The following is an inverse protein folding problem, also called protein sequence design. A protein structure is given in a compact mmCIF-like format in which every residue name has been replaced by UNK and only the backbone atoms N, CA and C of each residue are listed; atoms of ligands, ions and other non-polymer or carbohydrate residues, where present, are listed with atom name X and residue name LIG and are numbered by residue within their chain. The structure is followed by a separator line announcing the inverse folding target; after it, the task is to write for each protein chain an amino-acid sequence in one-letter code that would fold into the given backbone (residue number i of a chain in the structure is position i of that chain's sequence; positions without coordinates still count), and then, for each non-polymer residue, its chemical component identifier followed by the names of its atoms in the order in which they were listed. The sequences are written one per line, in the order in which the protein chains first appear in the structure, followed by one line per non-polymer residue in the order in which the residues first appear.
data_IF_734731361663
#
_entry.id   IF_734731361663
#
_cell.length_a   1.000
_cell.length_b   1.000
_cell.length_c   1.000
_cell.angle_alpha   90.00
_cell.angle_beta   90.00
_cell.angle_gamma   90.00
#
_symmetry.space_group_name_H-M   'P 1'
#
loop_
_entity.id
_entity.type
_entity.pdbx_description
1 polymer ?
#
# COMPACT_ATOMS: atom_id res chain seq x y z
N UNK A 1 -12.26 -18.75 2.66
CA UNK A 1 -11.01 -19.53 2.69
C UNK A 1 -10.40 -19.29 3.74
N UNK A 2 -9.43 -19.87 4.66
CA UNK A 2 -8.23 -19.44 4.88
C UNK A 2 -6.74 -20.21 4.72
N UNK A 3 -6.05 -19.15 4.39
CA UNK A 3 -4.60 -19.18 3.75
C UNK A 3 -3.74 -18.77 5.03
N UNK A 4 -2.56 -19.72 4.91
CA UNK A 4 -1.62 -19.12 5.97
C UNK A 4 -0.31 -19.10 4.18
N UNK A 5 0.64 -17.97 4.46
CA UNK A 5 1.78 -17.87 3.61
C UNK A 5 3.04 -18.56 3.95
N UNK A 6 3.77 -18.82 3.58
CA UNK A 6 5.21 -18.94 4.20
C UNK A 6 6.35 -18.24 3.21
N UNK A 7 6.92 -17.64 4.19
CA UNK A 7 8.26 -16.75 2.77
C UNK A 7 9.15 -17.86 2.28
N UNK A 8 9.68 -18.34 1.68
CA UNK A 8 10.99 -19.27 0.97
C UNK A 8 11.99 -18.48 0.18
N UNK A 9 12.96 -17.56 0.62
CA UNK A 9 14.09 -17.22 -0.28
C UNK A 9 15.53 -17.85 -0.87
N UNK A 10 15.18 -18.03 -2.04
CA UNK A 10 15.88 -18.98 -2.74
C UNK A 10 17.50 -18.13 -2.67
N UNK A 11 18.68 -18.43 -3.24
CA UNK A 11 19.85 -18.54 -3.70
C UNK A 11 19.94 -19.45 -4.59
N UNK A 12 20.77 -18.82 -5.45
CA UNK A 12 21.09 -19.89 -6.78
C UNK A 12 20.20 -20.81 -7.30
N UNK A 13 19.11 -20.67 -6.92
CA UNK A 13 18.26 -22.15 -7.35
C UNK A 13 17.57 -23.26 -5.82
N UNK A 14 18.85 -22.92 -4.86
CA UNK A 14 18.33 -23.27 -3.62
C UNK A 14 18.17 -22.65 -2.71
N UNK A 15 16.91 -23.24 -1.58
CA UNK A 15 16.90 -22.63 -0.65
C UNK A 15 17.51 -22.01 0.48
N UNK A 16 17.49 -21.01 0.66
CA UNK A 16 18.57 -20.05 1.61
C UNK A 16 18.19 -20.05 2.88
N UNK A 17 17.00 -18.77 3.36
CA UNK A 17 16.17 -19.05 4.18
C UNK A 17 15.08 -18.99 4.12
N UNK A 18 14.12 -19.91 5.18
CA UNK A 18 12.73 -20.23 5.50
C UNK A 18 12.29 -20.02 6.80
N UNK A 19 11.51 -20.37 7.61
CA UNK A 19 10.79 -20.02 8.74
C UNK A 19 11.89 -20.54 9.50
N UNK A 20 12.09 -22.05 9.38
CA UNK A 20 12.99 -22.76 10.30
C UNK A 20 14.06 -22.32 10.34
N UNK A 21 14.87 -21.79 9.01
CA UNK A 21 16.31 -21.60 9.44
C UNK A 21 16.42 -20.02 10.33
N UNK A 22 15.28 -19.46 10.10
CA UNK A 22 15.58 -17.53 10.74
C UNK A 22 15.20 -18.10 12.19
N UNK A 23 14.13 -19.52 12.40
CA UNK A 23 13.96 -19.61 13.43
C UNK A 23 15.29 -20.10 14.72
N UNK A 24 16.26 -20.82 13.95
CA UNK A 24 17.31 -20.95 14.47
C UNK A 24 18.58 -20.22 14.36
N UNK A 25 18.64 -18.96 13.59
CA UNK A 25 19.69 -18.01 13.78
C UNK A 25 18.93 -17.42 14.59
N UNK A 26 17.99 -16.40 14.84
CA UNK A 26 17.53 -15.95 16.27
C UNK A 26 17.66 -16.59 17.34
N UNK A 27 17.52 -17.97 17.65
CA UNK A 27 17.57 -18.78 18.76
C UNK A 27 18.98 -18.62 19.46
N UNK A 28 20.24 -18.93 18.19
CA UNK A 28 22.03 -19.07 18.31
C UNK A 28 21.58 -17.49 18.74
N UNK A 29 21.14 -16.57 18.67
CA UNK A 29 21.44 -14.87 18.49
C UNK A 29 21.29 -14.62 20.22
N UNK A 30 20.01 -15.42 20.70
CA UNK A 30 19.63 -15.47 22.07
C UNK A 30 20.70 -16.47 23.05
N UNK A 31 20.94 -17.16 22.81
CA UNK A 31 22.07 -18.06 23.79
C UNK A 31 23.10 -18.69 23.18
N UNK A 32 23.65 -17.60 22.24
CA UNK A 32 25.08 -17.89 22.48
C UNK A 32 25.89 -19.52 21.67
N UNK A 33 25.01 -20.08 21.39
CA UNK A 33 25.44 -21.52 21.12
C UNK A 33 24.29 -22.27 19.69
N UNK A 34 25.23 -22.77 18.91
CA UNK A 34 24.37 -24.21 17.69
C UNK A 34 23.61 -25.32 18.83
N UNK A 35 24.13 -25.48 19.62
CA UNK A 35 23.54 -26.17 20.26
C UNK A 35 21.71 -26.61 20.77
N UNK A 36 22.40 -25.59 21.79
CA UNK A 36 20.79 -24.84 22.26
C UNK A 36 19.90 -24.17 21.53
N UNK A 37 20.37 -23.07 20.62
CA UNK A 37 19.37 -22.78 19.57
C UNK A 37 18.86 -23.70 18.62
N UNK A 38 19.67 -25.04 18.44
CA UNK A 38 18.82 -26.27 17.96
C UNK A 38 17.92 -26.86 18.99
N UNK A 39 17.94 -26.63 19.86
CA UNK A 39 17.29 -27.21 20.65
C UNK A 39 15.70 -26.53 20.54
N UNK A 40 16.23 -24.78 20.81
CA UNK A 40 15.21 -24.03 21.00
C UNK A 40 14.02 -23.61 19.64
N UNK A 41 15.29 -23.93 18.31
CA UNK A 41 14.19 -24.08 16.96
C UNK A 41 13.36 -25.27 16.91
N UNK A 42 13.58 -26.10 17.55
CA UNK A 42 12.78 -27.89 17.34
C UNK A 42 13.93 -28.54 15.95
N UNK A 43 15.15 -28.31 16.07
CA UNK A 43 16.51 -29.08 15.10
C UNK A 43 17.03 -29.56 15.67
N UNK A 44 17.39 -31.14 15.27
CA UNK A 44 18.42 -31.60 15.85
C UNK A 44 19.60 -31.01 15.36
N UNK A 45 20.96 -31.08 16.17
CA UNK A 45 22.20 -30.50 16.22
C UNK A 45 22.79 -30.68 15.42
N UNK A 46 22.89 -32.06 14.27
CA UNK A 46 23.02 -31.82 12.73
C UNK A 46 22.24 -30.98 12.03
N UNK A 47 21.32 -31.02 11.85
CA UNK A 47 20.39 -30.31 10.85
C UNK A 47 20.77 -28.86 11.34
N UNK A 48 21.04 -28.63 12.53
CA UNK A 48 21.17 -26.79 12.58
C UNK A 48 22.37 -26.67 12.45
N UNK A 49 23.71 -27.90 12.88
CA UNK A 49 24.78 -27.61 11.76
C UNK A 49 25.05 -27.27 10.59
N UNK A 50 24.55 -28.38 9.68
CA UNK A 50 24.45 -29.02 8.90
C UNK A 50 23.64 -27.38 7.83
N UNK A 51 22.67 -26.86 8.04
CA UNK A 51 21.96 -24.96 8.00
C UNK A 51 23.29 -24.42 8.05
N UNK A 52 23.59 -23.92 9.18
CA UNK A 52 24.49 -22.62 9.48
C UNK A 52 25.89 -22.94 8.70
N UNK A 53 26.09 -23.92 8.30
CA UNK A 53 27.41 -24.45 7.34
C UNK A 53 27.02 -23.81 5.95
N UNK A 54 25.82 -24.31 5.47
CA UNK A 54 25.52 -24.18 3.91
C UNK A 54 24.96 -22.69 4.27
N UNK A 55 24.53 -22.07 4.73
CA UNK A 55 24.25 -20.43 4.83
C UNK A 55 25.44 -19.77 5.14
N UNK A 56 26.86 -19.92 5.58
CA UNK A 56 27.82 -19.23 5.81
C UNK A 56 28.95 -19.36 4.46
N UNK A 57 28.87 -20.53 3.92
CA UNK A 57 29.29 -21.31 2.86
C UNK A 57 28.78 -20.19 1.52
N UNK A 58 27.47 -20.12 1.24
CA UNK A 58 26.65 -19.87 0.42
C UNK A 58 26.68 -17.93 0.67
N UNK A 59 27.01 -17.48 1.74
CA UNK A 59 26.81 -16.04 2.12
C UNK A 59 27.81 -14.86 1.38
N UNK A 60 27.98 -13.93 0.90
CA UNK A 60 28.97 -13.16 0.74
C UNK A 60 30.09 -13.01 1.90
N UNK A 61 29.44 -13.31 3.26
CA UNK A 61 30.34 -12.63 4.50
C UNK A 61 29.71 -13.97 5.49
N UNK A 62 30.29 -14.66 6.18
CA UNK A 62 29.61 -15.51 6.86
C UNK A 62 28.72 -14.70 7.63
N UNK A 63 27.14 -15.83 7.95
CA UNK A 63 26.47 -14.74 8.72
C UNK A 63 26.50 -15.19 10.63
N UNK A 64 27.04 -16.32 10.89
CA UNK A 64 27.20 -17.04 12.36
C UNK A 64 28.79 -16.85 12.45
N UNK A 65 29.40 -15.75 13.07
CA UNK A 65 30.66 -16.60 13.76
C UNK A 65 30.55 -17.86 15.06
N UNK A 66 31.40 -18.82 14.44
CA UNK A 66 31.34 -19.70 14.97
C UNK A 66 33.16 -19.68 16.12
N UNK A 67 32.90 -19.72 17.69
CA UNK A 67 34.23 -19.70 18.17
C UNK A 67 34.47 -20.76 18.78
N UNK A 68 35.95 -21.53 17.85
CA UNK A 68 36.38 -22.70 18.39
C UNK A 68 37.16 -23.29 19.91
N UNK A 69 36.30 -23.59 20.42
CA UNK A 69 36.85 -24.98 21.45
C UNK A 69 37.08 -24.21 22.81
N UNK A 70 36.13 -24.65 24.05
CA UNK A 70 36.89 -24.53 25.15
C UNK A 70 36.16 -25.61 26.36
N UNK A 71 36.02 -25.83 27.08
CA UNK A 71 35.42 -27.34 28.27
C UNK A 71 33.78 -26.69 28.27
N UNK A 72 33.50 -25.94 27.91
CA UNK A 72 31.80 -25.27 27.64
C UNK A 72 31.49 -25.41 26.87
N UNK A 73 32.03 -26.04 25.33
CA UNK A 73 31.43 -25.75 23.61
C UNK A 73 31.50 -24.76 23.13
N UNK A 74 32.58 -24.48 21.96
CA UNK A 74 32.44 -23.10 20.94
C UNK A 74 30.97 -22.32 20.99
N UNK A 75 31.17 -21.11 21.05
CA UNK A 75 30.04 -20.61 21.59
C UNK A 75 29.69 -19.86 19.87
N UNK A 76 28.46 -19.10 19.49
CA UNK A 76 27.99 -18.70 18.39
C UNK A 76 27.25 -17.93 18.67
N UNK A 77 28.01 -16.24 17.50
CA UNK A 77 27.35 -15.33 17.70
C UNK A 77 27.01 -14.57 16.13
N UNK A 78 25.58 -13.92 15.70
CA UNK A 78 25.19 -13.27 14.36
C UNK A 78 26.08 -12.49 14.42
N UNK A 79 26.63 -12.44 12.79
CA UNK A 79 27.36 -11.10 12.63
C UNK A 79 26.69 -10.02 12.24
N UNK A 80 26.95 -8.90 11.81
CA UNK A 80 25.85 -8.05 11.65
C UNK A 80 24.90 -8.38 10.13
N UNK A 81 25.29 -8.70 9.24
CA UNK A 81 24.79 -9.22 8.20
C UNK A 81 23.89 -10.87 8.73
N UNK A 82 23.96 -11.47 9.79
CA UNK A 82 23.22 -12.50 10.02
C UNK A 82 21.96 -12.00 10.64
N UNK A 83 22.19 -10.69 11.86
CA UNK A 83 21.21 -9.82 11.98
C UNK A 83 20.18 -9.30 11.14
N UNK A 84 20.65 -8.65 9.98
CA UNK A 84 20.39 -8.11 8.99
C UNK A 84 19.41 -9.20 8.10
N UNK A 85 19.80 -10.06 8.18
CA UNK A 85 18.94 -11.32 7.42
C UNK A 85 17.51 -11.38 7.97
N UNK A 86 17.97 -11.69 9.43
CA UNK A 86 16.55 -11.53 10.17
C UNK A 86 15.54 -10.78 10.39
N UNK A 87 16.48 -9.13 10.51
CA UNK A 87 15.29 -8.66 10.10
C UNK A 87 15.11 -7.76 8.79
N UNK A 88 15.34 -8.25 7.11
CA UNK A 88 14.91 -8.42 6.23
C UNK A 88 13.52 -9.55 6.04
N UNK A 89 14.21 -10.53 6.39
CA UNK A 89 12.86 -11.43 6.80
C UNK A 89 11.83 -11.46 7.00
N UNK A 90 11.67 -10.83 8.31
CA UNK A 90 10.81 -10.32 9.10
C UNK A 90 9.93 -9.34 8.83
N UNK A 91 10.93 -8.16 8.16
CA UNK A 91 9.99 -7.16 7.22
C UNK A 91 9.05 -7.55 6.01
N UNK A 92 10.08 -8.65 5.51
CA UNK A 92 8.94 -9.18 3.87
C UNK A 92 8.02 -10.44 4.19
N UNK A 93 8.08 -11.25 5.89
CA UNK A 93 6.52 -11.56 6.25
C UNK A 93 5.71 -10.97 6.86
N UNK A 94 5.91 -9.77 7.17
CA UNK A 94 4.98 -9.40 7.71
C UNK A 94 4.61 -8.24 6.71
N UNK A 95 4.97 -7.81 5.74
CA UNK A 95 4.52 -7.17 4.25
C UNK A 95 4.22 -8.68 3.40
N UNK A 96 4.16 -9.50 3.46
CA UNK A 96 3.72 -10.79 2.55
C UNK A 96 2.29 -11.21 3.62
N UNK A 97 2.55 -10.93 4.76
CA UNK A 97 1.01 -11.44 5.25
C UNK A 97 -0.10 -10.16 5.48
N UNK A 98 0.39 -9.28 5.27
CA UNK A 98 -0.60 -8.07 5.16
C UNK A 98 -1.21 -7.77 3.26
N UNK A 99 -0.41 -8.49 2.77
CA UNK A 99 -0.79 -8.25 1.52
C UNK A 99 -1.56 -9.52 0.81
N UNK A 100 -1.22 -11.10 1.37
CA UNK A 100 -2.36 -11.84 1.67
C UNK A 100 -3.72 -11.54 2.52
N UNK A 101 -3.67 -10.87 3.47
CA UNK A 101 -5.01 -10.74 4.32
C UNK A 101 -5.64 -9.48 3.34
N UNK A 102 -5.25 -8.14 2.71
CA UNK A 102 -5.81 -7.93 1.71
C UNK A 102 -6.18 -8.33 0.15
N UNK A 103 -5.37 -9.19 -0.16
CA UNK A 103 -5.67 -10.04 -1.36
C UNK A 103 -7.02 -11.03 -1.61
N UNK A 104 -7.03 -11.13 0.16
CA UNK A 104 -8.33 -12.50 0.58
C UNK A 104 -9.37 -11.56 0.18
N UNK A 105 -9.77 -10.37 0.37
CA UNK A 105 -11.59 -9.59 0.00
C UNK A 105 -11.38 -9.57 -1.06
N UNK A 106 -12.69 -9.72 -1.71
CA UNK A 106 -13.25 -10.14 -2.66
C UNK A 106 -13.44 -9.01 -3.47
N UNK A 107 -13.42 -7.70 -2.75
CA UNK A 107 -13.41 -6.72 -3.79
C UNK A 107 -12.67 -5.92 -4.18
N UNK A 108 -11.52 -6.57 -4.36
CA UNK A 108 -10.07 -6.12 -4.79
C UNK A 108 -9.73 -6.38 -5.93
N UNK A 109 -9.75 -5.82 -7.22
CA UNK A 109 -9.13 -6.47 -8.80
C UNK A 109 -7.98 -7.22 -7.99
N UNK A 110 -7.57 -7.60 -8.61
CA UNK A 110 -6.60 -9.06 -8.96
C UNK A 110 -5.65 -9.04 -10.00
N UNK A 111 -6.27 -8.19 -11.41
CA UNK A 111 -5.42 -7.57 -11.97
C UNK A 111 -4.99 -6.22 -12.17
N UNK A 112 -4.93 -5.76 -11.30
CA UNK A 112 -4.47 -4.25 -10.73
C UNK A 112 -2.87 -4.43 -9.42
N UNK A 113 -2.07 -4.51 -9.99
CA UNK A 113 -1.11 -4.35 -8.97
C UNK A 113 -0.73 -3.27 -8.12
N UNK A 114 -1.34 -1.95 -8.88
CA UNK A 114 -1.49 -0.81 -7.76
C UNK A 114 -2.63 -0.77 -6.81
N UNK A 115 -4.03 -1.55 -7.28
CA UNK A 115 -5.14 -1.49 -6.65
C UNK A 115 -4.68 -2.54 -5.40
N UNK A 116 -3.82 -3.49 -5.48
CA UNK A 116 -3.33 -4.59 -4.50
C UNK A 116 -2.84 -3.59 -3.41
N UNK A 117 -1.66 -2.64 -3.92
CA UNK A 117 -0.84 -2.05 -3.28
C UNK A 117 -1.10 -0.98 -2.23
N UNK A 118 -2.33 -0.37 -2.74
CA UNK A 118 -2.86 0.36 -2.44
C UNK A 118 -3.84 0.42 -0.76
N UNK A 119 -4.15 -0.96 -0.97
CA UNK A 119 -5.04 -1.82 0.08
C UNK A 119 -4.36 -1.97 1.17
N UNK A 120 -3.25 -2.62 1.26
CA UNK A 120 -2.54 -2.80 2.37
C UNK A 120 -0.99 -2.18 2.40
N UNK A 121 -0.74 -1.23 1.96
CA UNK A 121 0.85 -0.39 2.08
C UNK A 121 0.34 1.21 2.31
N UNK A 122 -0.94 1.69 1.64
CA UNK A 122 -1.35 3.07 2.41
C UNK A 122 -2.28 3.03 3.18
N UNK A 123 -2.39 3.94 4.30
CA UNK A 123 -3.62 4.32 4.86
C UNK A 123 -2.77 5.69 4.55
N UNK A 124 -3.51 6.56 3.65
CA UNK A 124 -3.79 8.20 3.74
C UNK A 124 -5.24 8.72 3.94
N UNK A 125 -4.64 10.30 4.84
CA UNK A 125 -6.17 10.80 5.09
C UNK A 125 -6.65 11.45 3.98
N UNK A 126 -6.79 11.03 2.73
CA UNK A 126 -7.23 11.21 1.39
C UNK A 126 -8.71 10.45 1.39
N UNK A 127 -9.90 10.51 2.06
CA UNK A 127 -11.19 9.32 1.93
C UNK A 127 -11.59 9.17 0.64
N UNK A 128 -11.36 10.16 -0.24
CA UNK A 128 -11.70 9.55 -2.00
C UNK A 128 -10.35 8.62 -2.69
N UNK A 129 -10.37 7.92 -3.31
CA UNK A 129 -9.10 7.09 -3.59
C UNK A 129 -10.11 6.41 -5.27
N UNK A 130 -9.09 6.76 -5.76
CA UNK A 130 -9.72 6.75 -7.30
C UNK A 130 -8.31 5.76 -8.49
N UNK A 131 -8.76 4.53 -8.96
CA UNK A 131 -7.59 4.48 -9.76
C UNK A 131 -8.56 4.54 -10.93
N UNK A 132 -7.48 4.51 -11.87
CA UNK A 132 -7.62 4.97 -13.31
C UNK A 132 -6.47 5.37 -14.06
N UNK A 133 -6.69 5.07 -15.93
CA UNK A 133 -5.65 5.24 -16.69
C UNK A 133 -5.39 6.35 -17.50
N UNK A 134 -4.45 7.47 -17.38
CA UNK A 134 -4.21 8.49 -17.75
C UNK A 134 -4.61 8.35 -19.73
N UNK A 135 -5.51 8.94 -20.24
CA UNK A 135 -5.73 8.85 -21.69
C UNK A 135 -5.33 9.92 -21.77
N UNK A 136 -5.27 11.44 -21.52
CA UNK A 136 -4.69 12.49 -22.43
C UNK A 136 -3.57 13.14 -21.08
N UNK A 137 -2.61 14.00 -21.76
CA UNK A 137 -1.94 14.56 -20.93
C UNK A 137 -1.78 15.89 -22.12
N UNK A 138 -1.97 16.96 -21.75
CA UNK A 138 -1.70 18.86 -22.32
C UNK A 138 -0.83 19.59 -21.47
N UNK A 139 0.07 20.04 -21.73
CA UNK A 139 1.11 21.01 -21.40
C UNK A 139 0.47 22.15 -21.38
N UNK A 140 0.42 23.13 -20.64
CA UNK A 140 -0.03 24.07 -20.48
C UNK A 140 1.40 25.38 -19.49
N UNK A 141 2.33 25.97 -19.59
CA UNK A 141 2.83 26.79 -19.20
C UNK A 141 3.67 25.84 -17.75
N UNK A 142 3.68 26.07 -16.70
CA UNK A 142 4.23 24.75 -15.70
C UNK A 142 3.62 23.88 -15.03
N UNK A 143 1.87 23.60 -16.03
CA UNK A 143 1.41 22.62 -15.16
C UNK A 143 1.29 21.97 -16.69
N UNK A 144 0.76 20.56 -16.40
CA UNK A 144 0.07 19.47 -16.87
C UNK A 144 -1.72 19.16 -16.61
N UNK A 145 -2.15 18.99 -17.62
CA UNK A 145 -3.52 19.01 -17.44
C UNK A 145 -3.67 17.30 -18.09
N UNK A 146 -3.77 16.32 -16.75
CA UNK A 146 -3.93 15.02 -16.84
C UNK A 146 -5.74 14.45 -16.88
N UNK A 147 -5.80 13.89 -17.88
CA UNK A 147 -7.30 13.23 -18.43
C UNK A 147 -6.95 11.74 -17.65
N UNK A 148 -8.23 11.60 -16.86
CA UNK A 148 -7.92 10.21 -16.52
C UNK A 148 -9.19 9.53 -16.57
N UNK A 149 -9.29 7.68 -17.03
CA UNK A 149 -10.52 7.33 -17.50
C UNK A 149 -10.30 6.04 -16.31
N UNK A 150 -11.66 6.44 -14.68
CA UNK A 150 -11.61 5.78 -14.05
C UNK A 150 -12.19 3.96 -14.32
N UNK A 151 -12.22 3.05 -12.93
CA UNK A 151 -12.39 1.70 -13.96
C UNK A 151 -13.87 1.44 -13.87
N UNK A 152 -14.68 2.70 -13.56
CA UNK A 152 -16.56 2.59 -13.79
C UNK A 152 -16.57 3.38 -14.79
N UNK A 153 -15.60 3.99 -15.67
CA UNK A 153 -16.16 4.28 -16.69
C UNK A 153 -16.24 6.10 -16.76
N UNK A 154 -16.08 6.51 -15.60
CA UNK A 154 -16.31 8.25 -15.59
C UNK A 154 -15.09 8.86 -15.80
N UNK A 155 -14.72 10.14 -16.18
CA UNK A 155 -13.53 10.88 -16.29
C UNK A 155 -13.03 11.24 -15.51
N UNK A 156 -11.97 11.85 -15.05
CA UNK A 156 -11.35 12.79 -14.34
C UNK A 156 -10.24 13.27 -14.39
N UNK A 157 -10.08 14.77 -14.21
CA UNK A 157 -8.94 15.80 -14.73
C UNK A 157 -8.81 16.36 -13.60
N UNK A 158 -7.08 16.11 -13.46
CA UNK A 158 -6.00 16.67 -12.41
C UNK A 158 -4.98 17.55 -13.00
N UNK A 159 -4.70 18.85 -12.19
CA UNK A 159 -3.84 19.66 -12.81
C UNK A 159 -2.76 19.15 -11.58
N UNK A 160 -1.51 19.18 -12.42
CA UNK A 160 -0.49 19.31 -11.88
C UNK A 160 1.03 19.79 -12.24
N UNK A 161 1.86 20.32 -11.33
CA UNK A 161 3.07 20.75 -12.25
C UNK A 161 3.99 19.91 -13.28
N UNK A 162 4.13 20.10 -14.24
CA UNK A 162 4.74 19.08 -15.20
C UNK A 162 6.25 18.73 -14.67
N UNK A 163 7.25 19.11 -13.74
CA UNK A 163 7.99 18.34 -12.59
C UNK A 163 7.22 17.33 -12.25
N UNK A 164 5.83 17.44 -11.61
CA UNK A 164 5.07 15.71 -10.89
C UNK A 164 4.55 15.00 -12.02
N UNK A 165 4.57 15.56 -13.04
CA UNK A 165 4.38 14.13 -14.33
C UNK A 165 5.32 13.97 -14.90
N UNK A 166 6.72 14.47 -15.07
CA UNK A 166 7.88 13.71 -15.08
C UNK A 166 7.86 12.97 -14.30
N UNK A 167 8.14 13.06 -12.91
CA UNK A 167 8.60 12.24 -11.77
C UNK A 167 7.69 11.13 -11.54
N UNK A 168 6.09 11.15 -12.18
CA UNK A 168 5.41 10.31 -11.91
C UNK A 168 5.72 9.55 -13.39
N UNK A 169 6.29 9.42 -14.52
CA UNK A 169 6.66 9.22 -15.81
C UNK A 169 5.48 9.24 -16.16
N UNK A 170 4.37 9.78 -16.23
CA UNK A 170 3.19 9.75 -16.71
C UNK A 170 3.23 9.68 -18.36
N UNK A 171 2.03 8.63 -18.70
CA UNK A 171 2.07 8.83 -20.46
C UNK A 171 0.68 8.24 -20.05
N UNK A 172 -0.29 8.15 -21.63
CA UNK A 172 -1.20 7.59 -22.00
C UNK A 172 -1.24 5.94 -21.87
N UNK A 173 -2.30 5.70 -20.92
CA UNK A 173 -2.19 4.06 -20.67
C UNK A 173 -2.14 4.02 -19.36
N UNK A 174 -1.08 5.10 -18.79
CA UNK A 174 -0.10 4.32 -17.60
C UNK A 174 -1.33 4.39 -16.34
N UNK A 175 -1.30 3.16 -15.55
CA UNK A 175 -2.25 3.78 -14.34
C UNK A 175 -1.58 4.39 -13.37
N UNK A 176 -2.74 5.28 -12.37
CA UNK A 176 -2.58 6.04 -11.80
C UNK A 176 -3.66 5.81 -10.39
N UNK A 177 -3.72 6.42 -9.65
CA UNK A 177 -4.13 6.74 -8.07
C UNK A 177 -4.23 7.91 -7.80
N UNK A 178 -5.73 8.38 -8.10
CA UNK A 178 -5.81 9.75 -7.95
C UNK A 178 -6.26 9.55 -6.11
N UNK A 179 -6.29 10.93 -5.58
CA UNK A 179 -6.14 10.97 -4.07
C UNK A 179 -6.87 12.30 -4.03
N UNK A 180 -8.42 12.48 -3.00
CA UNK A 180 -8.92 13.72 -2.67
C UNK A 180 -9.17 14.16 -1.57
N UNK A 181 -8.62 14.36 -0.71
CA UNK A 181 -9.34 14.76 0.52
C UNK A 181 -10.71 15.47 0.85
N UNK A 182 -11.72 14.64 1.96
CA UNK A 182 -13.11 14.47 1.42
C UNK A 182 -13.30 16.72 1.69
N UNK A 183 -12.62 17.53 2.18
CA UNK A 183 -13.05 18.43 2.47
C UNK A 183 -12.74 19.62 1.46
N UNK A 184 -12.02 18.88 0.55
CA UNK A 184 -11.79 19.55 -0.89
C UNK A 184 -12.77 19.37 -1.83
N UNK A 185 -14.06 18.18 -1.56
CA UNK A 185 -14.72 18.17 -2.40
C UNK A 185 -16.39 19.08 -1.91
N UNK A 186 -17.09 19.93 -3.02
CA UNK A 186 -17.86 20.79 -2.83
C UNK A 186 -19.12 20.29 -3.07
N UNK A 187 -20.35 20.45 -2.47
CA UNK A 187 -21.43 20.13 -2.65
C UNK A 187 -22.04 21.34 -3.92
N UNK A 188 -22.24 21.33 -5.20
CA UNK A 188 -23.21 22.01 -6.01
C UNK A 188 -24.15 22.64 -5.37
N UNK A 189 -24.56 24.13 -5.58
CA UNK A 189 -25.50 24.21 -5.63
C UNK A 189 -26.21 25.38 -6.77
N UNK A 190 -27.75 25.31 -6.87
CA UNK A 190 -28.36 25.62 -8.68
C UNK A 190 -27.66 27.15 -9.20
N UNK A 191 -27.04 27.48 -8.01
CA UNK A 191 -26.95 28.86 -8.02
C UNK A 191 -25.26 29.20 -8.60
N UNK A 192 -24.69 27.92 -8.30
CA UNK A 192 -23.34 27.77 -8.75
C UNK A 192 -22.70 27.61 -10.58
N UNK A 193 -21.90 28.93 -10.94
CA UNK A 193 -21.58 28.61 -12.61
C UNK A 193 -20.48 27.92 -12.54
N UNK A 194 -20.58 26.96 -13.29
CA UNK A 194 -19.61 26.31 -13.67
C UNK A 194 -18.65 26.29 -14.31
N UNK A 195 -17.27 26.55 -13.99
CA UNK A 195 -16.00 27.01 -14.83
C UNK A 195 -15.92 25.68 -15.41
N UNK A 196 -16.07 24.80 -16.95
CA UNK A 196 -16.34 23.88 -17.13
C UNK A 196 -14.41 23.58 -17.60
N UNK A 197 -13.87 24.38 -16.99
CA UNK A 197 -12.50 23.89 -17.64
C UNK A 197 -11.25 22.88 -16.73
N UNK A 198 -12.10 23.49 -15.06
CA UNK A 198 -11.11 23.00 -13.67
C UNK A 198 -12.06 22.23 -13.01
N UNK A 199 -12.99 21.99 -13.24
CA UNK A 199 -14.34 21.10 -12.30
C UNK A 199 -14.40 19.85 -13.13
N UNK A 200 -14.32 18.82 -11.91
CA UNK A 200 -14.65 17.51 -12.00
C UNK A 200 -15.98 17.74 -11.34
N UNK A 201 -17.02 17.47 -12.31
CA UNK A 201 -18.28 17.31 -11.49
C UNK A 201 -19.33 15.95 -11.85
N UNK A 202 -19.71 14.78 -10.61
CA UNK A 202 -20.16 14.16 -10.62
C UNK A 202 -21.71 14.22 -9.83
N UNK A 203 -22.66 13.93 -10.39
CA UNK A 203 -24.02 13.71 -10.20
C UNK A 203 -23.74 11.97 -9.52
N UNK A 204 -24.50 12.07 -8.23
CA UNK A 204 -24.73 10.71 -7.55
C UNK A 204 -26.03 10.52 -6.34
N UNK A 205 -26.21 9.27 -6.37
CA UNK A 205 -27.25 9.01 -4.25
C UNK A 205 -26.56 9.53 -3.44
N UNK A 206 -27.37 9.76 -2.27
CA UNK A 206 -26.70 10.23 -1.12
C UNK A 206 -26.99 8.42 -0.53
N UNK A 207 -25.89 7.71 0.13
CA UNK A 207 -26.58 6.74 0.68
C UNK A 207 -25.81 6.90 1.99
N UNK A 208 -25.43 7.46 2.65
CA UNK A 208 -24.75 7.90 4.11
C UNK A 208 -24.94 9.12 4.47
N UNK A 209 -25.48 9.29 5.49
CA UNK A 209 -25.00 11.10 6.13
C UNK A 209 -24.95 10.59 7.75
N UNK A 210 -23.95 11.76 7.61
CA UNK A 210 -23.71 11.12 9.08
C UNK A 210 -23.05 13.13 9.69
N UNK A 211 -23.09 13.31 11.13
CA UNK A 211 -22.96 14.83 12.03
C UNK A 211 -21.87 14.54 12.57
N UNK A 212 -20.34 15.11 12.70
CA UNK A 212 -19.48 14.78 13.46
C UNK A 212 -18.94 16.07 14.24
N UNK A 213 -18.95 16.75 15.27
CA UNK A 213 -17.96 18.10 15.43
C UNK A 213 -18.25 19.29 14.71
N UNK A 214 -19.71 19.05 14.60
CA UNK A 214 -19.99 20.74 13.69
C UNK A 214 -19.92 20.25 12.16
N UNK A 215 -19.92 19.24 11.86
CA UNK A 215 -19.89 18.84 10.34
C UNK A 215 -20.28 17.82 9.49
N UNK A 216 -20.92 18.07 8.44
CA UNK A 216 -21.69 17.20 7.79
C UNK A 216 -20.69 16.11 6.51
N UNK A 217 -20.72 14.63 7.08
CA UNK A 217 -19.70 13.77 6.51
C UNK A 217 -20.68 13.42 5.20
N UNK A 218 -20.86 13.11 4.52
CA UNK A 218 -21.55 13.01 3.50
C UNK A 218 -20.91 12.03 2.77
N UNK A 219 -21.93 10.88 2.09
CA UNK A 219 -21.26 9.99 1.18
C UNK A 219 -22.50 9.54 0.02
N UNK A 220 -21.28 9.45 -1.38
CA UNK A 220 -22.32 9.61 -2.71
C UNK A 220 -22.08 8.49 -3.29
N UNK A 221 -22.93 8.02 -3.59
CA UNK A 221 -22.69 6.81 -4.49
C UNK A 221 -22.56 7.12 -6.11
N UNK A 222 -21.77 7.38 -7.11
CA UNK A 222 -21.43 7.56 -7.99
C UNK A 222 -21.54 7.29 -9.20
N UNK A 223 -21.52 5.85 -9.27
CA UNK A 223 -21.21 4.85 -10.16
C UNK A 223 -21.43 2.89 -8.97
N UNK A 224 -21.69 2.46 -9.35
CA UNK A 224 -21.47 0.78 -8.59
C UNK A 224 -21.00 0.66 -7.58
N UNK A 225 -19.57 0.77 -7.37
CA UNK A 225 -18.58 0.11 -6.83
C UNK A 225 -17.54 1.85 -6.38
N UNK A 226 -18.33 2.41 -6.65
CA UNK A 226 -17.71 4.03 -6.45
C UNK A 226 -18.87 5.01 -5.62
N UNK A 227 -17.99 5.47 -4.76
CA UNK A 227 -18.69 6.70 -4.21
C UNK A 227 -18.01 7.94 -3.28
N UNK A 228 -17.68 8.84 -3.41
CA UNK A 228 -17.64 10.31 -2.87
C UNK A 228 -18.04 10.80 -1.44
N UNK A 229 -16.76 11.01 -0.31
CA UNK A 229 -16.90 10.98 0.39
C UNK A 229 -16.95 12.88 0.88
N UNK A 230 -17.48 13.50 0.92
CA UNK A 230 -17.79 15.02 1.36
C UNK A 230 -17.80 15.44 2.65
N UNK A 231 -17.01 16.44 3.13
CA UNK A 231 -17.34 17.21 4.64
C UNK A 231 -17.80 18.48 4.05
N UNK A 232 -18.78 19.00 5.26
CA UNK A 232 -19.24 20.26 4.73
C UNK A 232 -19.13 20.70 6.39
N UNK A 233 -19.26 22.22 6.40
CA UNK A 233 -19.38 23.22 8.15
C UNK A 233 -20.74 23.01 8.21
N UNK A 234 -21.57 22.66 9.37
CA UNK A 234 -22.94 22.77 9.73
C UNK A 234 -23.43 24.55 9.56
N UNK A 235 -22.33 25.33 9.27
CA UNK A 235 -23.02 27.09 9.55
C UNK A 235 -22.80 27.39 8.03
N UNK A 236 -22.17 26.29 7.13
CA UNK A 236 -22.12 26.40 5.60
C UNK A 236 -23.22 25.94 4.54
N UNK A 237 -23.92 25.39 5.13
CA UNK A 237 -24.96 24.43 4.55
C UNK A 237 -26.23 23.79 5.55
N UNK A 238 -27.15 24.73 5.65
CA UNK A 238 -28.45 24.80 6.31
C UNK A 238 -29.18 23.41 5.52
N UNK A 239 -29.21 23.44 4.26
CA UNK A 239 -29.63 22.12 3.89
C UNK A 239 -29.99 20.64 4.83
N UNK A 240 -31.00 20.32 4.60
CA UNK A 240 -31.50 19.24 4.62
C UNK A 240 -30.71 17.70 3.73
N UNK A 241 -30.16 16.94 4.82
CA UNK A 241 -30.03 15.67 3.69
C UNK A 241 -30.64 14.69 3.78
N UNK A 242 -31.54 14.02 3.30
CA UNK A 242 -32.20 13.12 2.30
C UNK A 242 -31.50 11.69 1.85
N UNK A 243 -31.70 10.27 2.55
CA UNK A 243 -30.97 9.20 1.57
C UNK A 243 -31.91 9.26 0.70
N UNK A 244 -31.27 9.04 -0.23
CA UNK A 244 -31.84 8.66 -2.19
C UNK A 244 -31.50 10.03 -2.62
N UNK A 245 -31.20 11.33 -1.94
CA UNK A 245 -31.33 12.28 -2.68
C UNK A 245 -30.48 12.16 -3.45
N UNK A 246 -30.92 12.61 -4.85
CA UNK A 246 -29.92 13.34 -6.05
C UNK A 246 -29.03 14.40 -5.69
N UNK A 247 -26.85 14.48 -5.54
CA UNK A 247 -26.14 15.15 -5.36
C UNK A 247 -25.73 15.68 -6.38
N UNK A 248 -25.32 16.89 -6.56
CA UNK A 248 -23.93 16.95 -7.73
C UNK A 248 -22.87 17.47 -6.80
N UNK A 249 -21.78 16.97 -6.83
CA UNK A 249 -20.39 17.60 -6.55
C UNK A 249 -19.19 17.69 -7.44
N UNK A 250 -18.32 18.69 -6.74
CA UNK A 250 -17.58 19.31 -7.32
C UNK A 250 -16.43 19.07 -6.97
N UNK A 251 -15.24 18.74 -7.68
CA UNK A 251 -13.88 18.49 -7.21
C UNK A 251 -13.06 19.58 -8.39
N UNK A 252 -12.26 20.71 -7.80
CA UNK A 252 -11.32 21.11 -8.32
C UNK A 252 -10.09 20.46 -8.91
N UNK A 253 -9.74 20.33 -9.81
CA UNK A 253 -8.72 19.49 -10.90
C UNK A 253 -7.07 19.69 -10.02
N UNK A 254 -6.66 20.93 -9.11
CA UNK A 254 -6.01 21.14 -8.37
C UNK A 254 -5.82 20.62 -6.91
N UNK A 255 -6.56 20.14 -6.64
CA UNK A 255 -6.85 19.12 -5.10
C UNK A 255 -7.19 17.93 -5.42
N UNK A 256 -6.50 17.35 -6.67
CA UNK A 256 -6.07 16.12 -7.07
C UNK A 256 -5.04 15.82 -6.65
N UNK A 257 -4.46 14.75 -5.86
CA UNK A 257 -3.40 14.24 -5.93
C UNK A 257 -3.09 13.00 -6.45
N UNK A 258 -1.60 13.02 -7.45
CA UNK A 258 -1.57 11.55 -8.68
C UNK A 258 -0.49 10.72 -7.69
N UNK A 259 -0.69 9.50 -7.47
CA UNK A 259 0.49 8.27 -7.34
C UNK A 259 0.38 7.43 -8.14
N UNK A 260 1.50 6.75 -8.46
CA UNK A 260 1.53 5.39 -9.25
C UNK A 260 2.82 4.70 -8.63
N UNK A 261 2.70 3.20 -9.09
CA UNK A 261 4.07 2.51 -8.66
C UNK A 261 5.28 2.99 -9.48
N UNK A 262 5.96 2.75 -8.83
CA UNK A 262 7.52 2.69 -9.37
C UNK A 262 7.27 1.76 -10.85
N UNK A 263 8.04 1.53 -11.55
CA UNK A 263 8.43 0.73 -13.11
C UNK A 263 9.69 -0.50 -11.74
#
# INVERSE_FOLDING_TARGET
MKLDAQLILNSEQRMFANPRRMKLLAAIAEVGSVSQGAKLSGMSYKAAWDAVRDMNDRAEQPLIELAVGGKGGGGASLTPIGERLIKLYSLLTEIQSRALKSLMDESVPLDSLLAAVTRFSAQNSARNQFIGRVTAIKRSGINDYINIELNSGLTLASEVTQRSSEKLKLYPGREVLAMIKAPSVRLLSETDVLDAGNQNIFSGTLISHSVLSQQHELIVQIATDQTICLMLELDECKAEFELGQVLNVAIDSTQILLATMDE
#
